data_IF_342467647536
#
_entry.id   IF_342467647536
#
_cell.length_a   1.000
_cell.length_b   1.000
_cell.length_c   1.000
_cell.angle_alpha   90.00
_cell.angle_beta   90.00
_cell.angle_gamma   90.00
#
_symmetry.space_group_name_H-M   'P 1'
#
loop_
_entity.id
_entity.type
_entity.pdbx_description
1 polymer ?
#
# COMPACT_ATOMS: atom_id res chain seq x y z
N UNK A 1 28.88 25.67 1.55
CA UNK A 1 27.32 25.55 2.34
C UNK A 1 27.21 24.34 2.11
N UNK A 2 27.23 23.39 3.39
CA UNK A 2 26.40 21.89 3.23
C UNK A 2 24.84 22.06 3.09
N UNK A 3 23.82 21.50 2.27
CA UNK A 3 22.64 21.43 1.85
C UNK A 3 22.58 20.60 3.02
N UNK A 4 21.32 21.50 3.96
CA UNK A 4 20.77 21.04 5.19
C UNK A 4 19.86 19.54 4.83
N UNK A 5 20.43 18.19 5.39
CA UNK A 5 19.36 16.97 5.07
C UNK A 5 17.85 17.63 5.01
N UNK A 6 17.31 17.29 3.93
CA UNK A 6 15.75 17.37 3.98
C UNK A 6 15.39 15.93 4.82
N UNK A 7 14.35 16.10 5.84
CA UNK A 7 13.87 15.30 6.51
C UNK A 7 12.32 14.89 6.21
N UNK A 8 12.05 13.88 5.86
CA UNK A 8 10.55 13.35 6.02
C UNK A 8 10.06 12.31 7.34
N UNK A 9 9.28 13.10 7.87
CA UNK A 9 8.60 12.43 9.35
C UNK A 9 7.56 11.63 9.21
N UNK A 10 8.02 10.08 10.25
CA UNK A 10 6.56 9.48 10.15
C UNK A 10 5.21 9.87 10.40
N UNK A 11 4.94 11.61 10.94
CA UNK A 11 3.69 11.82 11.01
C UNK A 11 3.06 12.37 9.26
N UNK A 12 4.38 12.85 8.81
CA UNK A 12 4.20 13.28 7.47
C UNK A 12 3.95 12.56 6.70
N UNK A 13 4.35 11.39 6.86
CA UNK A 13 3.77 10.15 5.74
C UNK A 13 2.68 9.81 6.04
N UNK A 14 2.60 9.63 7.57
CA UNK A 14 0.71 8.72 7.75
C UNK A 14 -0.14 10.17 7.36
N UNK A 15 0.16 11.50 7.21
CA UNK A 15 -0.77 12.80 6.76
C UNK A 15 -1.04 12.99 5.17
N UNK A 16 0.16 12.36 4.43
CA UNK A 16 -0.10 11.75 2.91
C UNK A 16 -1.13 10.82 2.87
N UNK A 17 -0.92 9.54 3.28
CA UNK A 17 -2.25 8.73 3.49
C UNK A 17 -3.11 9.54 4.03
N UNK A 18 -3.73 9.75 4.98
CA UNK A 18 -4.77 10.00 5.63
C UNK A 18 -5.29 11.01 4.64
N UNK A 19 -4.68 12.14 3.91
CA UNK A 19 -5.51 13.08 2.89
C UNK A 19 -6.24 12.45 2.03
N UNK A 20 -5.99 11.03 1.81
CA UNK A 20 -6.73 9.99 0.65
C UNK A 20 -7.83 9.56 0.99
N UNK A 21 -7.90 9.68 2.81
CA UNK A 21 -9.27 8.64 3.26
C UNK A 21 -10.25 9.34 3.38
N UNK A 22 -10.55 10.54 3.09
CA UNK A 22 -11.42 11.43 3.18
C UNK A 22 -12.76 11.16 2.27
N UNK A 23 -12.94 10.57 1.23
CA UNK A 23 -13.52 10.00 0.31
C UNK A 23 -13.83 8.50 -0.09
N UNK A 24 -13.36 7.76 0.66
CA UNK A 24 -13.42 6.57 0.39
C UNK A 24 -14.78 6.08 0.36
N UNK A 25 -15.28 4.91 -0.56
CA UNK A 25 -16.08 4.69 -1.00
C UNK A 25 -17.25 3.51 0.63
N UNK A 26 -18.36 4.31 0.78
CA UNK A 26 -18.80 3.46 1.93
C UNK A 26 -20.34 3.11 1.43
N UNK A 27 -20.64 1.96 0.85
CA UNK A 27 -22.01 1.45 0.38
C UNK A 27 -22.89 0.93 1.69
N UNK A 28 -22.81 1.13 2.77
CA UNK A 28 -23.20 1.22 4.07
C UNK A 28 -24.48 1.70 3.96
N UNK A 29 -25.89 1.01 4.66
CA UNK A 29 -26.81 2.08 4.53
C UNK A 29 -26.48 2.35 6.15
N UNK A 30 -26.54 3.33 6.81
CA UNK A 30 -26.58 4.27 8.02
C UNK A 30 -27.31 3.38 9.26
N UNK A 31 -26.75 3.15 10.27
CA UNK A 31 -26.94 1.74 11.38
C UNK A 31 -25.88 1.65 11.97
N UNK A 32 -26.65 0.55 13.01
CA UNK A 32 -25.14 -0.01 13.66
C UNK A 32 -24.04 -0.45 13.15
N UNK A 33 -24.05 -1.07 12.01
CA UNK A 33 -23.31 -1.53 10.58
C UNK A 33 -22.26 -0.11 10.79
N UNK A 34 -22.65 0.83 10.88
CA UNK A 34 -21.74 2.31 10.20
C UNK A 34 -20.62 2.80 11.99
N UNK A 35 -21.23 2.19 12.77
CA UNK A 35 -20.39 2.31 13.84
C UNK A 35 -18.65 2.67 13.82
N UNK A 36 -17.99 1.83 12.82
CA UNK A 36 -16.58 2.53 12.67
C UNK A 36 -16.30 3.28 11.10
N UNK A 37 -15.68 3.62 11.21
CA UNK A 37 -15.43 4.17 9.97
C UNK A 37 -14.74 3.86 8.90
N UNK A 38 -14.59 4.14 7.86
CA UNK A 38 -13.95 3.11 7.02
C UNK A 38 -12.37 3.96 6.52
N UNK A 39 -12.18 4.96 7.10
CA UNK A 39 -11.24 5.67 7.43
C UNK A 39 -9.92 4.87 8.19
N UNK A 40 -10.91 4.75 9.50
CA UNK A 40 -10.36 4.17 10.69
C UNK A 40 -10.43 2.92 10.77
N UNK A 41 -10.91 2.36 10.03
CA UNK A 41 -9.99 0.88 9.32
C UNK A 41 -9.08 0.78 8.88
N UNK A 42 -8.86 1.52 7.77
CA UNK A 42 -7.46 1.78 7.02
C UNK A 42 -6.39 2.13 7.57
N UNK A 43 -6.70 3.02 9.14
CA UNK A 43 -5.56 3.42 9.38
C UNK A 43 -5.22 2.30 11.17
N UNK A 44 -5.99 2.11 11.72
CA UNK A 44 -6.22 0.44 11.71
C UNK A 44 -4.79 -0.55 11.22
N UNK A 45 -5.57 -0.97 9.90
CA UNK A 45 -4.62 -2.20 9.30
C UNK A 45 -3.10 -1.17 9.16
N UNK A 46 -3.09 0.02 9.19
CA UNK A 46 -2.00 0.42 8.43
C UNK A 46 -0.81 0.06 9.79
N UNK A 47 -1.44 0.85 10.68
CA UNK A 47 -0.98 0.61 12.23
C UNK A 47 -0.10 -0.22 12.93
N UNK A 48 -0.53 -1.53 12.22
CA UNK A 48 -0.25 -2.66 12.58
C UNK A 48 1.06 -3.38 11.77
N UNK A 49 1.67 -2.45 10.79
CA UNK A 49 3.45 -2.20 10.47
C UNK A 49 4.39 -1.53 11.12
N UNK A 50 3.51 -0.92 12.28
CA UNK A 50 4.08 -0.13 13.29
C UNK A 50 3.99 -0.92 14.99
N UNK A 51 3.61 -1.29 15.23
CA UNK A 51 3.42 -2.29 16.29
C UNK A 51 3.67 -3.80 16.50
N UNK A 52 4.69 -4.22 17.05
CA UNK A 52 5.20 -5.35 17.43
C UNK A 52 4.25 -6.43 17.99
N UNK A 53 3.07 -6.56 17.77
CA UNK A 53 2.47 -7.58 18.48
C UNK A 53 1.00 -8.17 18.29
N UNK A 54 1.24 -9.95 17.99
CA UNK A 54 0.20 -10.74 16.98
C UNK A 54 -1.40 -10.33 17.25
N UNK A 55 -1.79 -9.33 18.04
CA UNK A 55 -3.01 -9.08 18.24
C UNK A 55 -2.89 -7.70 18.38
N UNK A 56 -3.58 -6.88 17.27
CA UNK A 56 -3.61 -5.35 17.12
C UNK A 56 -4.22 -4.88 18.46
N UNK A 57 -5.59 -5.70 18.23
CA UNK A 57 -6.71 -5.04 19.15
C UNK A 57 -6.16 -5.27 20.69
N UNK A 58 -5.38 -6.23 21.24
CA UNK A 58 -5.24 -6.91 22.64
C UNK A 58 -3.90 -5.55 23.12
N UNK A 59 -3.31 -5.74 22.12
CA UNK A 59 -1.82 -5.12 21.87
C UNK A 59 -2.49 -3.46 22.64
N UNK A 60 -3.55 -2.67 21.68
CA UNK A 60 -3.77 -1.53 22.11
C UNK A 60 -4.89 -1.49 23.69
N UNK A 61 -5.47 -2.72 23.47
CA UNK A 61 -6.45 -2.27 25.00
C UNK A 61 -5.08 -2.22 26.36
N UNK A 62 -4.28 -3.38 26.37
CA UNK A 62 -2.81 -3.49 26.89
C UNK A 62 -1.88 -2.26 27.28
N UNK A 63 -1.70 -1.54 26.64
CA UNK A 63 -1.43 -0.37 26.53
C UNK A 63 -2.53 0.94 26.97
N UNK A 64 -3.35 1.13 26.64
CA UNK A 64 -4.80 2.04 27.70
C UNK A 64 -5.12 1.49 28.95
N UNK A 65 -4.41 0.40 29.52
CA UNK A 65 -4.44 -0.29 31.08
C UNK A 65 -3.17 0.24 31.68
N UNK A 66 -2.20 -0.27 31.06
CA UNK A 66 -1.07 0.29 31.89
C UNK A 66 -0.70 1.77 31.81
N UNK A 67 -0.82 2.50 30.74
CA UNK A 67 -0.49 3.82 30.24
C UNK A 67 -1.47 4.93 30.13
N UNK A 68 -2.76 4.68 30.26
CA UNK A 68 -3.79 5.46 29.96
C UNK A 68 -4.30 6.30 28.66
N UNK A 69 -2.78 5.56 27.38
CA UNK A 69 -2.60 5.81 26.30
C UNK A 69 -2.75 4.93 25.27
N UNK A 70 -3.03 4.51 24.20
CA UNK A 70 -2.79 3.77 23.25
C UNK A 70 -2.43 4.33 21.91
N UNK A 71 -1.42 3.38 21.20
CA UNK A 71 -1.10 4.15 19.86
C UNK A 71 -2.21 4.53 18.75
N UNK A 72 -2.76 3.49 18.27
CA UNK A 72 -3.98 3.94 17.61
C UNK A 72 -4.78 5.26 17.66
N UNK A 73 -5.01 5.36 19.46
CA UNK A 73 -5.71 6.86 18.97
C UNK A 73 -4.46 8.03 19.09
N UNK A 74 -3.11 7.70 19.77
CA UNK A 74 -2.36 9.00 20.05
C UNK A 74 -1.51 9.50 18.31
N UNK A 75 -1.12 8.07 18.01
CA UNK A 75 -0.15 8.27 16.41
C UNK A 75 -1.11 8.25 15.19
N UNK A 76 -2.41 7.28 15.35
CA UNK A 76 -3.01 7.38 14.30
C UNK A 76 -4.37 8.31 14.24
N UNK A 77 -5.01 8.80 15.49
CA UNK A 77 -6.22 9.74 15.71
C UNK A 77 -7.33 8.74 15.51
N UNK A 78 -7.32 7.25 15.99
CA UNK A 78 -8.49 6.53 15.86
C UNK A 78 -9.35 6.48 16.72
N UNK A 79 -10.67 6.45 16.24
CA UNK A 79 -11.48 6.94 17.44
C UNK A 79 -11.97 5.22 18.40
N UNK A 80 -12.55 4.68 17.26
CA UNK A 80 -13.05 3.35 17.43
C UNK A 80 -12.22 2.15 16.88
N UNK A 81 -11.18 1.48 17.70
CA UNK A 81 -10.52 0.33 17.02
C UNK A 81 -11.89 -1.03 16.69
N UNK A 82 -11.73 -1.30 15.54
CA UNK A 82 -12.44 -2.31 14.82
C UNK A 82 -11.38 -3.84 14.95
N UNK A 83 -12.06 -4.58 15.38
CA UNK A 83 -11.64 -5.79 15.32
C UNK A 83 -10.75 -6.35 13.65
N UNK A 84 -10.12 -7.34 13.64
CA UNK A 84 -9.96 -7.81 12.20
C UNK A 84 -10.63 -8.27 11.80
N UNK A 85 -11.96 -8.54 11.29
CA UNK A 85 -12.72 -9.03 11.16
C UNK A 85 -13.75 -8.08 10.79
N UNK A 86 -13.93 -6.96 11.27
CA UNK A 86 -14.54 -5.79 10.96
C UNK A 86 -13.28 -5.24 10.40
N UNK A 87 -11.83 -4.95 10.00
CA UNK A 87 -11.01 -4.32 9.13
C UNK A 87 -11.60 -4.90 7.98
N UNK A 88 -11.73 -5.89 7.78
CA UNK A 88 -11.49 -6.62 6.46
C UNK A 88 -12.80 -6.63 6.24
N UNK A 89 -14.45 -6.54 6.51
CA UNK A 89 -15.48 -6.52 6.13
C UNK A 89 -15.30 -4.81 5.42
N UNK A 90 -14.72 -3.52 5.78
CA UNK A 90 -14.70 -2.57 5.76
C UNK A 90 -13.56 -2.63 4.50
N UNK A 91 -12.57 -2.87 4.37
CA UNK A 91 -12.02 -2.91 3.31
C UNK A 91 -12.00 -3.78 2.21
N UNK A 92 -12.02 -5.19 2.29
CA UNK A 92 -12.38 -5.57 1.09
C UNK A 92 -12.93 -5.11 -0.08
N UNK A 93 -13.88 -4.39 0.37
CA UNK A 93 -14.86 -4.01 -0.89
C UNK A 93 -14.14 -2.77 -2.02
N UNK A 94 -13.33 -1.94 -0.99
CA UNK A 94 -12.88 -0.72 -1.62
C UNK A 94 -11.35 -1.29 -2.30
N UNK A 95 -11.54 -0.67 -3.48
CA UNK A 95 -10.11 -0.94 -4.55
C UNK A 95 -9.06 -0.55 -3.90
N UNK A 96 -7.64 -1.04 -3.89
CA UNK A 96 -6.78 -0.12 -3.32
C UNK A 96 -6.46 0.74 -4.15
N UNK A 97 -6.64 0.96 -5.08
CA UNK A 97 -6.69 2.06 -6.25
C UNK A 97 -7.21 3.38 -5.33
N UNK A 98 -8.01 3.91 -4.60
CA UNK A 98 -8.47 4.59 -4.10
C UNK A 98 -7.24 5.21 -2.87
N UNK A 99 -6.46 4.77 -2.77
CA UNK A 99 -5.11 5.18 -2.39
C UNK A 99 -3.83 5.34 -2.65
N UNK A 100 -3.92 5.54 -3.90
CA UNK A 100 -2.25 5.59 -4.42
C UNK A 100 -2.05 6.71 -4.37
N UNK A 101 -2.87 7.40 -4.29
CA UNK A 101 -2.44 9.43 -4.25
C UNK A 101 -1.60 9.40 -3.37
N UNK A 102 -1.56 8.36 -2.53
CA UNK A 102 -0.58 7.96 -1.32
C UNK A 102 0.66 8.36 -1.78
N UNK A 103 1.08 7.68 -2.26
CA UNK A 103 2.65 7.36 -3.48
C UNK A 103 2.78 9.01 -4.38
N UNK A 104 1.91 9.41 -4.84
CA UNK A 104 1.95 10.24 -5.84
C UNK A 104 2.47 11.41 -4.46
N UNK A 105 1.74 12.02 -3.79
CA UNK A 105 1.90 12.92 -2.48
C UNK A 105 3.29 12.79 -2.12
N UNK A 106 3.98 11.57 -1.99
CA UNK A 106 5.22 11.29 -1.39
C UNK A 106 6.34 11.84 -2.68
N UNK A 107 6.29 11.06 -3.48
CA UNK A 107 6.80 10.94 -4.79
C UNK A 107 7.27 12.76 -5.28
N UNK A 108 5.64 13.59 -5.38
CA UNK A 108 6.00 14.94 -5.52
C UNK A 108 6.28 15.70 -4.19
N UNK A 109 6.27 15.45 -3.14
CA UNK A 109 7.59 16.10 -1.99
C UNK A 109 8.58 15.95 -2.34
N UNK A 110 8.98 14.86 -2.42
CA UNK A 110 10.70 14.45 -2.53
C UNK A 110 11.12 15.15 -3.91
N UNK A 111 10.44 15.31 -4.93
CA UNK A 111 10.78 15.89 -6.18
C UNK A 111 10.72 17.43 -5.84
N UNK A 112 9.70 17.69 -5.19
CA UNK A 112 9.68 19.40 -5.06
C UNK A 112 10.31 19.64 -4.06
N UNK A 113 11.13 19.20 -3.00
CA UNK A 113 12.32 19.30 -2.24
C UNK A 113 13.81 19.01 -2.71
N UNK A 114 13.93 18.52 -4.32
CA UNK A 114 15.12 18.37 -4.93
C UNK A 114 15.18 16.89 -4.45
N UNK A 115 15.14 15.71 -3.58
CA UNK A 115 15.47 14.92 -3.04
C UNK A 115 15.77 13.91 -4.55
N UNK A 116 14.52 13.64 -5.22
CA UNK A 116 14.94 12.56 -6.48
C UNK A 116 16.30 12.87 -7.21
N UNK A 117 16.61 13.89 -7.40
CA UNK A 117 17.82 14.16 -8.05
C UNK A 117 19.12 13.57 -7.63
N UNK A 118 19.08 12.80 -6.09
CA UNK A 118 19.91 11.67 -5.74
C UNK A 118 19.82 10.43 -6.45
N UNK A 119 18.85 10.33 -6.54
CA UNK A 119 18.56 9.01 -7.66
C UNK A 119 18.51 8.90 -9.15
N UNK A 120 18.85 10.11 -9.61
CA UNK A 120 19.84 10.33 -10.97
C UNK A 120 20.32 8.99 -11.27
N UNK A 121 20.90 8.93 -12.17
CA UNK A 121 22.04 7.51 -12.59
C UNK A 121 21.91 7.21 -14.25
N UNK A 122 23.02 7.90 -14.83
CA UNK A 122 23.35 8.08 -15.95
C UNK A 122 22.20 9.09 -17.15
N UNK A 123 22.87 9.68 -17.39
CA UNK A 123 22.27 11.10 -18.40
C UNK A 123 21.04 11.99 -17.82
N UNK A 124 20.95 11.81 -16.41
CA UNK A 124 19.98 12.24 -15.12
C UNK A 124 18.65 11.53 -15.21
N UNK A 125 18.64 10.12 -15.57
CA UNK A 125 17.82 9.55 -15.68
C UNK A 125 17.34 8.65 -14.40
N UNK A 126 15.99 8.57 -13.79
CA UNK A 126 15.55 8.09 -13.09
C UNK A 126 15.44 6.09 -13.25
N UNK A 127 16.41 5.25 -12.57
CA UNK A 127 16.37 4.08 -12.40
C UNK A 127 14.82 3.81 -11.56
N UNK A 128 14.19 2.44 -12.44
CA UNK A 128 12.61 1.80 -11.80
C UNK A 128 12.63 0.61 -12.18
N UNK A 129 12.64 -0.10 -11.00
CA UNK A 129 13.21 -1.73 -10.54
C UNK A 129 11.42 -2.10 -10.67
N UNK A 130 11.05 -2.91 -10.92
CA UNK A 130 9.72 -3.41 -11.50
C UNK A 130 9.74 -5.22 -10.56
N UNK A 131 10.06 -5.59 -9.85
CA UNK A 131 9.91 -6.77 -9.33
C UNK A 131 8.02 -7.57 -8.45
N UNK A 132 8.59 -8.75 -9.01
CA UNK A 132 7.30 -9.46 -8.79
C UNK A 132 7.03 -9.62 -7.36
N UNK A 133 5.90 -9.89 -6.65
CA UNK A 133 5.74 -10.58 -4.95
C UNK A 133 4.24 -10.97 -4.47
N UNK A 134 4.40 -12.20 -3.87
CA UNK A 134 3.43 -12.73 -3.68
C UNK A 134 3.25 -12.44 -1.88
N UNK A 135 2.29 -11.34 -1.78
CA UNK A 135 1.71 -11.21 -0.33
C UNK A 135 0.65 -11.51 0.20
N UNK A 136 -0.14 -13.07 -0.15
CA UNK A 136 -1.29 -13.68 0.04
C UNK A 136 -1.04 -15.10 -0.48
N UNK A 137 -0.95 -16.10 -0.05
CA UNK A 137 -1.57 -17.47 -0.42
C UNK A 137 -2.35 -18.19 0.58
N UNK A 138 -3.52 -19.09 -0.27
CA UNK A 138 -3.64 -19.87 1.24
C UNK A 138 -4.17 -21.52 -0.10
N UNK A 139 -4.35 -22.38 0.52
CA UNK A 139 -5.11 -24.00 0.54
C UNK A 139 -6.86 -23.93 0.37
N UNK A 140 -7.59 -22.84 0.79
CA UNK A 140 -8.69 -22.90 1.46
C UNK A 140 -9.41 -21.74 1.46
N UNK A 141 -8.77 -20.31 1.32
CA UNK A 141 -9.15 -19.39 1.15
C UNK A 141 -8.68 -18.80 -0.40
N UNK A 142 -9.85 -18.38 -1.11
CA UNK A 142 -9.82 -17.47 -2.68
C UNK A 142 -10.93 -16.82 -2.71
N UNK A 143 -10.85 -16.16 -4.17
CA UNK A 143 -11.72 -15.02 -4.30
C UNK A 143 -11.31 -14.91 -5.68
N UNK A 144 -12.52 -14.54 -6.20
CA UNK A 144 -12.58 -14.36 -8.50
C UNK A 144 -11.43 -13.62 -8.92
N UNK A 145 -10.50 -12.89 -7.73
CA UNK A 145 -9.69 -12.24 -8.13
C UNK A 145 -7.82 -12.90 -8.04
N UNK A 146 -8.19 -14.08 -7.48
CA UNK A 146 -6.66 -15.20 -7.03
C UNK A 146 -6.26 -15.60 -8.45
N UNK A 147 -4.96 -16.20 -8.40
CA UNK A 147 -4.70 -16.44 -9.17
C UNK A 147 -3.92 -17.84 -8.30
N UNK A 148 -3.98 -19.12 -9.24
CA UNK A 148 -4.12 -20.73 -8.92
C UNK A 148 -2.82 -21.47 -9.72
N UNK A 149 -2.60 -22.21 -8.51
CA UNK A 149 -1.58 -22.95 -8.97
C UNK A 149 -1.36 -24.88 -8.25
N UNK A 150 -2.12 -25.37 -9.61
CA UNK A 150 -2.44 -26.88 -9.02
C UNK A 150 -1.43 -27.44 -8.80
N UNK A 151 -1.11 -28.14 -7.79
CA UNK A 151 -0.34 -29.21 -7.79
C UNK A 151 0.02 -30.56 -8.29
N UNK A 152 1.06 -31.38 -8.49
CA UNK A 152 1.03 -32.97 -8.92
C UNK A 152 -0.39 -33.64 -7.56
N UNK A 153 -0.14 -33.07 -6.29
CA UNK A 153 -0.95 -34.27 -5.33
C UNK A 153 -2.96 -33.78 -5.36
N UNK A 154 -2.90 -33.04 -6.61
CA UNK A 154 -4.55 -32.51 -7.23
C UNK A 154 -4.55 -31.19 -6.21
N UNK A 155 -3.97 -30.77 -5.28
CA UNK A 155 -4.23 -29.66 -4.38
C UNK A 155 -4.17 -28.51 -5.36
N UNK A 156 -4.71 -27.69 -5.14
CA UNK A 156 -4.76 -26.38 -5.08
C UNK A 156 -4.21 -25.09 -4.41
N UNK A 157 -3.46 -24.43 -4.65
CA UNK A 157 -2.80 -23.11 -4.24
C UNK A 157 -3.80 -21.29 -4.90
N UNK A 158 -4.29 -20.72 -4.03
CA UNK A 158 -4.78 -19.56 -4.05
C UNK A 158 -3.94 -18.71 -3.88
N UNK A 159 -3.52 -17.65 -4.77
CA UNK A 159 -2.33 -16.32 -4.02
C UNK A 159 -3.07 -15.28 -4.94
N UNK A 160 -2.43 -14.07 -4.54
CA UNK A 160 -2.48 -13.29 -4.87
C UNK A 160 -0.65 -12.27 -5.12
N UNK A 161 -0.66 -11.57 -6.23
CA UNK A 161 0.59 -10.57 -6.33
C UNK A 161 0.57 -9.46 -6.70
N UNK A 162 1.65 -8.68 -6.93
CA UNK A 162 1.61 -7.82 -7.38
C UNK A 162 3.01 -7.28 -8.05
N UNK A 163 3.14 -6.35 -9.14
CA UNK A 163 4.50 -5.99 -9.44
C UNK A 163 4.59 -4.50 -8.52
N UNK A 164 5.93 -4.29 -8.22
CA UNK A 164 6.67 -3.55 -6.94
C UNK A 164 7.06 -2.48 -7.59
N UNK A 165 6.86 -1.17 -8.46
CA UNK A 165 7.92 -0.42 -8.76
C UNK A 165 8.43 0.70 -7.72
N UNK A 166 9.53 0.88 -7.99
CA UNK A 166 10.41 1.42 -7.15
C UNK A 166 11.68 2.26 -7.75
N UNK A 167 11.71 3.64 -7.31
CA UNK A 167 12.68 4.13 -7.78
C UNK A 167 14.22 3.44 -6.91
N UNK A 168 15.06 3.44 -7.68
CA UNK A 168 16.62 2.94 -7.14
C UNK A 168 17.74 3.61 -7.69
N UNK A 169 18.79 3.78 -6.86
CA UNK A 169 19.94 4.22 -7.39
C UNK A 169 21.54 3.31 -6.61
N UNK A 170 21.72 2.93 -7.72
CA UNK A 170 23.37 2.62 -6.47
C UNK A 170 24.08 3.30 -5.50
N UNK A 171 23.67 4.64 -6.14
CA UNK A 171 24.40 5.69 -4.65
C UNK A 171 23.61 5.81 -3.96
N UNK A 172 22.40 5.43 -3.70
CA UNK A 172 21.00 5.78 -2.30
C UNK A 172 21.11 4.28 -1.99
N UNK A 173 21.27 4.13 -0.51
CA UNK A 173 20.85 3.33 0.66
C UNK A 173 18.92 3.16 0.25
N UNK A 174 18.40 4.32 0.30
CA UNK A 174 17.10 4.67 0.87
C UNK A 174 16.64 4.27 -1.45
N UNK A 175 14.89 3.65 -0.76
CA UNK A 175 14.33 3.33 -2.16
C UNK A 175 13.45 4.63 -1.99
N UNK A 176 12.44 4.85 -3.74
CA UNK A 176 10.67 5.26 -3.33
C UNK A 176 10.02 4.60 -3.72
N UNK A 177 9.30 3.79 -2.95
CA UNK A 177 7.96 3.04 -3.53
C UNK A 177 6.91 3.74 -4.62
N UNK A 178 7.09 3.54 -5.53
CA UNK A 178 5.81 4.37 -6.35
C UNK A 178 4.33 2.97 -6.13
N UNK A 179 3.59 3.45 -6.76
CA UNK A 179 2.18 2.62 -6.61
C UNK A 179 2.12 1.10 -7.26
N UNK A 180 1.92 0.30 -6.87
CA UNK A 180 2.02 -1.10 -7.33
C UNK A 180 0.66 -1.59 -8.47
N UNK A 181 1.28 -2.34 -9.12
CA UNK A 181 0.46 -3.17 -10.47
C UNK A 181 -0.16 -4.53 -9.90
N UNK A 182 -1.33 -4.64 -9.02
CA UNK A 182 -1.95 -6.26 -8.95
C UNK A 182 -2.13 -6.90 -9.83
N UNK A 183 -1.31 -8.21 -10.39
CA UNK A 183 -1.53 -9.56 -10.47
C UNK A 183 -2.74 -10.12 -9.80
N UNK A 184 -3.54 -9.77 -10.92
CA UNK A 184 -5.07 -10.04 -11.30
C UNK A 184 -5.72 -10.45 -12.28
N UNK A 185 -6.52 -11.42 -12.41
CA UNK A 185 -7.13 -11.59 -13.55
C UNK A 185 -8.06 -10.62 -14.54
N UNK A 186 -7.84 -10.16 -15.54
CA UNK A 186 -8.62 -8.90 -15.72
C UNK A 186 -9.51 -9.43 -16.32
N UNK A 187 -10.97 -8.62 -16.28
CA UNK A 187 -11.84 -9.22 -17.01
C UNK A 187 -12.22 -9.04 -18.28
N UNK A 188 -13.22 -10.13 -19.27
CA UNK A 188 -12.59 -10.70 -20.18
C UNK A 188 -11.76 -11.67 -20.86
N UNK A 189 -10.79 -11.60 -19.61
CA UNK A 189 -9.62 -12.72 -19.83
C UNK A 189 -9.84 -14.14 -19.24
N UNK A 190 -9.32 -15.17 -20.33
CA UNK A 190 -9.61 -16.36 -20.09
C UNK A 190 -8.48 -17.27 -19.24
N UNK A 191 -7.44 -16.58 -19.12
CA UNK A 191 -5.81 -17.07 -18.41
C UNK A 191 -5.89 -16.21 -17.58
N UNK A 192 -5.54 -16.71 -16.59
CA UNK A 192 -4.77 -16.17 -15.04
C UNK A 192 -3.75 -14.90 -15.40
N UNK A 193 -3.55 -14.20 -14.93
CA UNK A 193 -2.72 -12.80 -14.90
C UNK A 193 -1.49 -13.44 -14.19
N UNK A 194 -0.07 -12.45 -15.19
CA UNK A 194 1.22 -12.91 -14.95
C UNK A 194 1.99 -11.61 -14.58
N UNK A 195 3.53 -12.07 -14.00
CA UNK A 195 3.90 -10.60 -14.14
C UNK A 195 4.66 -9.82 -15.03
N UNK A 196 4.68 -10.50 -16.41
CA UNK A 196 4.59 -9.49 -17.50
C UNK A 196 3.61 -9.10 -17.91
N UNK A 197 2.11 -9.33 -17.91
CA UNK A 197 1.36 -8.73 -17.96
C UNK A 197 0.99 -7.27 -17.17
N UNK A 198 0.94 -7.39 -15.87
CA UNK A 198 1.07 -6.22 -14.43
C UNK A 198 2.29 -5.29 -15.02
N UNK A 199 3.09 -5.85 -15.96
CA UNK A 199 4.61 -4.59 -15.95
C UNK A 199 4.19 -3.81 -17.24
N UNK A 200 3.97 -4.50 -18.23
CA UNK A 200 2.74 -3.85 -19.37
C UNK A 200 2.13 -2.90 -18.81
N UNK A 201 0.92 -3.09 -18.15
CA UNK A 201 -0.31 -2.48 -17.39
C UNK A 201 0.51 -0.92 -16.43
N UNK A 202 1.16 -1.44 -15.73
CA UNK A 202 1.58 -0.86 -14.84
C UNK A 202 2.87 0.34 -16.17
N UNK A 203 3.97 0.00 -16.85
CA UNK A 203 4.35 0.71 -17.65
C UNK A 203 3.21 1.70 -19.07
N UNK A 204 2.35 1.28 -19.29
CA UNK A 204 0.97 1.77 -20.16
C UNK A 204 0.68 2.76 -19.35
N UNK A 205 0.14 2.59 -18.49
CA UNK A 205 -0.65 3.85 -17.30
C UNK A 205 1.02 4.58 -16.32
N UNK A 206 1.56 4.42 -16.62
CA UNK A 206 2.98 5.27 -16.05
C UNK A 206 3.56 5.59 -17.29
N UNK A 207 3.47 6.19 -18.40
CA UNK A 207 4.67 6.51 -19.46
C UNK A 207 5.47 7.40 -18.71
N UNK A 208 6.95 7.06 -19.70
CA UNK A 208 8.16 8.08 -19.19
C UNK A 208 7.87 9.24 -18.82
N UNK A 209 7.47 9.90 -18.93
CA UNK A 209 7.02 11.61 -18.83
C UNK A 209 6.47 11.95 -17.14
N UNK A 210 5.71 10.31 -16.83
CA UNK A 210 5.06 10.73 -15.45
C UNK A 210 5.71 11.57 -14.36
N UNK A 211 6.50 10.93 -14.51
CA UNK A 211 7.66 11.24 -13.16
C UNK A 211 8.51 12.35 -13.17
N UNK A 212 7.99 13.25 -14.25
CA UNK A 212 8.85 14.71 -14.95
C UNK A 212 10.34 14.54 -15.05
N UNK A 213 10.69 13.55 -14.46
CA UNK A 213 12.13 12.82 -15.57
C UNK A 213 12.12 12.00 -16.80
N UNK A 214 13.36 12.04 -17.66
CA UNK A 214 13.69 10.40 -18.09
C UNK A 214 13.53 9.39 -17.43
N UNK A 215 12.93 8.57 -17.56
CA UNK A 215 13.07 6.51 -16.85
C UNK A 215 13.42 5.19 -17.79
N UNK A 216 14.45 4.98 -16.76
CA UNK A 216 14.81 3.68 -17.47
C UNK A 216 14.62 2.68 -16.26
#
# INVERSE_FOLDING_TARGET
>A
MTKKAVTLEIPELIQFLVQELHDLPDDRKPGNNTKYQVEDAVKAAFSVFFTQSPSFLEHQRLMKISKGKDNASSLFGIKKIPCDNQIRNLLDPIPAATIFGSFQQVYQWLKKQGVIKNFFYLDEEILIALDGTEYFSSKKISCPHCNCRNHRKGTTTYFHGCVTPIVVSPEQKQVINLEPEFIKKQDGQQKQDCENAAVKRWLDKNHQKKYGYPVT
#
